data_IF_092008355711
#
_entry.id   IF_092008355711
#
_cell.length_a   1.000
_cell.length_b   1.000
_cell.length_c   1.000
_cell.angle_alpha   90.00
_cell.angle_beta   90.00
_cell.angle_gamma   90.00
#
_symmetry.space_group_name_H-M   'P 1'
#
loop_
_entity.id
_entity.type
_entity.pdbx_description
1 polymer ?
#
# COMPACT_ATOMS: atom_id res chain seq x y z
N UNK A 1 0.10 18.24 -11.31
CA UNK A 1 0.16 16.77 -10.74
C UNK A 1 -0.35 16.51 -9.87
N UNK A 2 -1.25 15.28 -9.66
CA UNK A 2 -2.26 14.91 -8.49
C UNK A 2 -1.47 14.23 -7.64
N UNK A 3 -1.51 14.76 -6.49
CA UNK A 3 -0.14 14.23 -5.36
C UNK A 3 -1.06 13.25 -4.79
N UNK A 4 -0.58 11.86 -4.87
CA UNK A 4 -1.04 10.69 -4.90
C UNK A 4 -0.25 10.30 -3.53
N UNK A 5 -1.64 9.01 -2.97
CA UNK A 5 -0.61 9.03 -1.85
C UNK A 5 -1.26 7.41 -1.48
N UNK A 6 -0.54 6.89 -0.64
CA UNK A 6 -0.64 5.59 0.10
C UNK A 6 -1.00 5.10 1.50
N UNK A 7 -1.95 4.73 2.06
CA UNK A 7 -1.68 4.22 3.32
C UNK A 7 -1.83 3.22 3.61
N UNK A 8 -0.69 2.72 3.92
CA UNK A 8 -0.90 0.83 4.87
C UNK A 8 -1.22 0.68 5.79
N UNK A 9 -2.15 0.42 6.78
CA UNK A 9 -2.78 0.04 8.08
C UNK A 9 -2.32 -1.16 8.46
N UNK A 10 -2.01 -1.62 9.26
CA UNK A 10 -1.04 -2.96 9.42
C UNK A 10 -1.61 -3.10 10.85
N UNK A 11 -1.23 -4.20 11.56
CA UNK A 11 -1.83 -4.94 13.02
C UNK A 11 -0.17 -5.06 13.57
N UNK A 12 -0.34 -4.07 14.80
CA UNK A 12 0.99 -3.73 15.20
C UNK A 12 1.21 -5.48 16.72
N UNK A 13 0.26 -6.09 16.76
CA UNK A 13 0.71 -7.32 17.80
C UNK A 13 0.95 -8.50 16.75
N UNK A 14 0.64 -8.37 15.22
CA UNK A 14 0.99 -9.06 14.32
C UNK A 14 2.57 -9.32 13.83
N UNK A 15 3.42 -8.49 14.33
CA UNK A 15 4.66 -8.21 13.90
C UNK A 15 4.86 -8.08 12.10
N UNK A 16 3.67 -7.38 11.98
CA UNK A 16 3.58 -6.42 10.48
C UNK A 16 4.54 -5.83 9.87
N UNK A 17 4.70 -4.77 10.92
CA UNK A 17 5.48 -3.68 10.92
C UNK A 17 6.74 -3.54 9.52
N UNK A 18 7.49 -4.40 9.87
CA UNK A 18 8.89 -4.63 8.36
C UNK A 18 7.68 -5.37 7.50
N UNK A 19 7.33 -5.56 7.29
CA UNK A 19 6.57 -6.28 6.07
C UNK A 19 5.86 -4.72 5.31
N UNK A 20 5.03 -4.16 6.42
CA UNK A 20 4.86 -2.19 5.73
C UNK A 20 5.73 -1.60 5.10
N UNK A 21 6.56 -1.50 6.13
CA UNK A 21 7.53 -0.71 5.70
C UNK A 21 8.51 -1.31 4.59
N UNK A 22 8.46 -2.30 4.22
CA UNK A 22 9.49 -2.83 3.28
C UNK A 22 8.40 -2.38 1.92
N UNK A 23 7.17 -2.93 2.03
CA UNK A 23 5.74 -2.60 0.83
C UNK A 23 6.16 -0.86 0.74
N UNK A 24 6.08 -0.08 1.37
CA UNK A 24 6.50 1.46 1.39
C UNK A 24 7.28 1.28 0.33
N UNK A 25 8.65 1.00 0.83
CA UNK A 25 9.82 1.28 0.11
C UNK A 25 9.95 0.80 -0.90
N UNK A 26 9.23 0.07 -1.63
CA UNK A 26 8.87 -0.92 -2.85
C UNK A 26 8.25 0.21 -4.18
N UNK A 27 7.20 0.40 -3.08
CA UNK A 27 6.41 1.73 -3.77
C UNK A 27 6.93 2.87 -4.26
N UNK A 28 7.43 3.36 -2.69
CA UNK A 28 8.53 4.82 -2.98
C UNK A 28 9.84 4.90 -3.64
N UNK A 29 10.45 3.36 -4.25
CA UNK A 29 10.98 3.44 -5.12
C UNK A 29 10.84 3.23 -6.63
N UNK A 30 9.58 2.72 -7.02
CA UNK A 30 9.11 2.59 -8.25
C UNK A 30 8.04 3.73 -8.66
N UNK A 31 7.90 4.18 -7.77
CA UNK A 31 6.26 5.18 -8.62
C UNK A 31 6.78 6.94 -7.52
N UNK A 32 7.69 6.62 -7.24
CA UNK A 32 9.07 7.95 -7.10
C UNK A 32 8.23 9.21 -6.86
N UNK A 33 8.08 10.09 -7.83
CA UNK A 33 7.27 11.46 -8.10
C UNK A 33 5.71 11.17 -8.46
N UNK A 34 5.20 10.29 -8.69
CA UNK A 34 4.20 9.72 -8.81
C UNK A 34 3.41 9.63 -7.43
N UNK A 35 4.32 9.33 -6.20
CA UNK A 35 3.40 9.17 -5.22
C UNK A 35 3.66 10.82 -3.72
N UNK A 36 3.34 11.71 -4.61
CA UNK A 36 4.09 13.02 -4.09
C UNK A 36 3.29 13.79 -3.05
N UNK A 37 2.19 12.87 -2.52
CA UNK A 37 1.57 12.62 -0.90
C UNK A 37 2.04 11.63 -0.14
N UNK A 38 2.82 10.96 -0.85
CA UNK A 38 3.83 10.51 0.83
C UNK A 38 2.91 9.09 0.73
N UNK A 39 3.86 8.36 2.12
CA UNK A 39 3.06 7.40 2.25
C UNK A 39 2.95 7.35 3.66
N UNK A 40 1.72 6.85 4.76
CA UNK A 40 1.42 6.75 5.31
C UNK A 40 1.42 5.57 6.43
N UNK A 41 2.04 4.96 6.87
CA UNK A 41 1.67 3.68 7.70
C UNK A 41 1.40 4.07 9.33
N UNK A 42 -0.38 3.33 9.59
CA UNK A 42 -0.88 3.37 9.83
C UNK A 42 -1.48 2.04 11.38
N UNK A 43 -0.63 2.42 12.47
CA UNK A 43 -0.08 1.06 13.51
C UNK A 43 -2.02 0.81 13.74
N UNK A 44 -2.37 -0.59 14.02
CA UNK A 44 -3.71 -0.72 14.29
C UNK A 44 -3.84 -2.29 14.70
N UNK A 45 -4.55 -2.90 15.41
CA UNK A 45 -4.98 -4.54 15.90
C UNK A 45 -5.98 -5.17 14.62
N UNK A 46 -5.98 -6.40 15.96
CA UNK A 46 -7.00 -7.16 15.16
C UNK A 46 -7.00 -7.81 14.05
N UNK A 47 -5.54 -8.08 13.37
CA UNK A 47 -5.69 -8.48 12.49
C UNK A 47 -5.61 -7.90 10.97
N UNK A 48 -5.26 -7.03 11.00
CA UNK A 48 -5.74 -5.97 10.04
C UNK A 48 -4.64 -5.96 8.95
N UNK A 49 -4.43 -6.00 7.83
CA UNK A 49 -3.22 -5.25 6.98
C UNK A 49 -4.48 -5.02 5.52
N UNK A 50 -4.74 -3.74 5.55
CA UNK A 50 -4.80 -3.41 4.09
C UNK A 50 -4.37 -1.38 3.75
N UNK A 51 -3.96 -1.78 2.56
CA UNK A 51 -3.52 -0.63 1.51
C UNK A 51 -4.64 0.04 0.71
N UNK A 52 -4.48 1.14 0.68
CA UNK A 52 -5.47 2.27 0.32
C UNK A 52 -4.59 3.20 -0.60
N UNK A 53 -4.93 3.41 -2.07
CA UNK A 53 -4.77 4.40 -2.87
C UNK A 53 -5.13 5.64 -2.87
N UNK A 54 -4.92 6.73 -2.65
CA UNK A 54 -6.07 8.21 -2.52
C UNK A 54 -7.38 8.02 -2.08
N UNK A 55 -7.12 7.25 -0.81
CA UNK A 55 -8.60 6.28 0.09
C UNK A 55 -9.52 5.33 -0.42
N UNK A 56 -8.94 5.09 -1.74
CA UNK A 56 -9.42 3.51 -2.51
C UNK A 56 -8.94 2.41 -1.86
N UNK A 57 -9.55 1.39 -1.61
CA UNK A 57 -9.05 0.03 -1.35
C UNK A 57 -7.87 -0.58 -2.33
N UNK A 58 -6.81 -1.02 -2.25
CA UNK A 58 -6.50 -1.61 -3.38
C UNK A 58 -6.23 -3.11 -2.81
N UNK A 59 -6.00 -3.38 -1.45
CA UNK A 59 -5.55 -4.63 -0.77
C UNK A 59 -6.58 -4.69 0.57
N UNK A 60 -7.07 -6.09 0.71
CA UNK A 60 -7.15 -6.04 2.00
C UNK A 60 -6.65 -7.91 2.07
N UNK A 61 -5.72 -8.10 3.19
CA UNK A 61 -5.75 -9.78 3.75
C UNK A 61 -6.94 -10.40 3.76
N UNK A 62 -7.61 -9.67 3.99
CA UNK A 62 -9.02 -10.85 4.50
C UNK A 62 -9.80 -10.90 3.17
N UNK A 63 -9.85 -10.17 2.13
CA UNK A 63 -10.58 -10.45 1.13
C UNK A 63 -9.84 -11.12 0.10
N UNK A 64 -8.19 -10.65 0.11
CA UNK A 64 -7.40 -11.07 -0.91
C UNK A 64 -6.70 -12.07 -0.80
N UNK A 65 -6.83 -12.52 0.31
CA UNK A 65 -6.38 -13.81 0.66
C UNK A 65 -4.44 -14.06 1.14
N UNK A 66 -4.74 -13.08 2.48
CA UNK A 66 -3.16 -12.57 2.70
C UNK A 66 -2.36 -11.53 2.44
N UNK A 67 -1.00 -11.36 2.14
CA UNK A 67 -0.19 -10.06 1.77
C UNK A 67 -0.08 -10.16 0.00
N UNK A 68 0.05 -9.23 -0.46
CA UNK A 68 0.39 -9.26 -1.91
C UNK A 68 2.05 -8.98 -1.62
N UNK A 69 2.06 -9.70 -3.04
CA UNK A 69 3.71 -9.89 -3.87
C UNK A 69 3.78 -8.36 -4.13
N UNK A 70 5.20 -8.04 -3.89
CA UNK A 70 5.29 -6.64 -4.71
C UNK A 70 4.80 -6.49 -6.39
N UNK A 71 4.92 -7.12 -7.10
CA UNK A 71 4.19 -7.23 -8.13
C UNK A 71 3.05 -6.89 -8.34
N UNK A 72 2.25 -7.67 -7.70
CA UNK A 72 1.28 -7.46 -7.64
C UNK A 72 0.36 -6.31 -7.30
N UNK A 73 1.24 -5.75 -6.06
CA UNK A 73 0.76 -4.51 -5.42
C UNK A 73 1.25 -2.88 -6.55
N UNK A 74 2.09 -3.52 -6.93
CA UNK A 74 2.58 -2.42 -8.08
C UNK A 74 1.32 -2.27 -9.11
N UNK A 75 1.50 -3.54 -9.02
CA UNK A 75 0.20 -3.27 -10.54
C UNK A 75 -0.97 -2.85 -10.09
N UNK A 76 -1.49 -3.17 -8.76
CA UNK A 76 -2.59 -2.59 -8.49
C UNK A 76 -2.45 -0.83 -8.44
N UNK A 77 -1.83 -0.60 -8.03
CA UNK A 77 -0.88 0.89 -7.82
C UNK A 77 -1.10 1.90 -8.96
N UNK A 78 -0.43 1.28 -10.03
CA UNK A 78 -0.13 1.53 -11.04
C UNK A 78 -1.37 1.83 -11.77
N UNK A 79 -2.95 0.66 -11.80
CA UNK A 79 -3.73 0.68 -12.46
C UNK A 79 -4.50 1.58 -11.48
N UNK A 80 -4.75 2.95 -10.36
CA UNK A 80 -5.18 3.54 -10.09
C UNK A 80 -4.68 4.74 -10.10
N UNK A 81 -3.20 4.91 -10.65
CA UNK A 81 -2.64 6.30 -10.63
C UNK A 81 -2.54 6.39 -11.85
N UNK A 82 -2.53 5.74 -12.99
CA UNK A 82 -2.37 5.54 -14.39
C UNK A 82 -2.54 4.28 -15.08
N UNK A 83 -3.51 4.55 -15.33
CA UNK A 83 -3.89 3.19 -15.91
C UNK A 83 -3.70 3.05 -17.38
N UNK A 84 -3.26 4.33 -18.47
CA UNK A 84 -3.07 3.57 -19.48
C UNK A 84 -1.46 3.57 -19.67
N UNK A 85 -0.82 3.74 -18.75
CA UNK A 85 0.75 3.06 -18.53
C UNK A 85 0.87 1.43 -18.33
#
# INVERSE_FOLDING_TARGET
MAAHTITIRYCTLCNWMLRAGWMAQELLSTFGTDLAGGITLIPDTGGVFQIHCNGVPIWDRKTDGGFPDAKVLKQRVRDQIDPTR
#
